data_IF_448050429609
#
_entry.id   IF_448050429609
#
_cell.length_a   1.000
_cell.length_b   1.000
_cell.length_c   1.000
_cell.angle_alpha   90.00
_cell.angle_beta   90.00
_cell.angle_gamma   90.00
#
_symmetry.space_group_name_H-M   'P 1'
#
loop_
_entity.id
_entity.type
_entity.pdbx_description
1 polymer ?
#
# COMPACT_ATOMS: atom_id res chain seq x y z
N UNK A 1 7.74 1.59 4.60
CA UNK A 1 6.29 1.82 4.65
C UNK A 1 5.94 1.53 6.60
N UNK A 2 5.34 2.07 6.78
CA UNK A 2 4.54 2.04 8.48
C UNK A 2 3.40 1.63 8.46
N UNK A 3 3.48 1.04 9.87
CA UNK A 3 1.97 0.61 10.39
C UNK A 3 1.57 1.08 11.64
N UNK A 4 0.54 0.91 11.66
CA UNK A 4 -0.44 1.78 12.52
C UNK A 4 -1.50 0.75 13.12
N UNK A 5 -1.37 0.62 14.38
CA UNK A 5 -2.34 -0.20 14.92
C UNK A 5 -3.56 0.16 15.97
N UNK A 6 -4.66 -0.10 15.45
CA UNK A 6 -5.57 0.37 16.91
C UNK A 6 -6.20 -1.39 17.32
N UNK A 7 -7.25 -0.87 18.21
CA UNK A 7 -7.78 -2.42 18.87
C UNK A 7 -7.84 -3.47 18.06
N UNK A 8 -8.59 -3.54 16.52
CA UNK A 8 -8.86 -4.65 15.93
C UNK A 8 -8.21 -4.28 14.70
N UNK A 9 -7.83 -3.47 13.62
CA UNK A 9 -7.11 -3.23 12.84
C UNK A 9 -5.34 -3.18 12.74
N UNK A 10 -4.68 -3.59 11.74
CA UNK A 10 -3.45 -3.24 11.52
C UNK A 10 -3.30 -1.96 10.28
N UNK A 11 -3.33 -1.41 9.92
CA UNK A 11 -2.83 0.05 8.47
C UNK A 11 -1.51 -0.01 8.25
N UNK A 12 -0.89 -0.58 7.05
CA UNK A 12 -0.31 -0.26 6.28
C UNK A 12 -0.33 1.11 5.43
N UNK A 13 0.57 1.70 6.23
CA UNK A 13 1.34 3.39 5.02
C UNK A 13 2.08 3.58 4.10
N UNK A 14 2.19 3.62 2.48
CA UNK A 14 2.93 3.89 1.94
C UNK A 14 3.67 4.86 2.52
N UNK A 15 5.11 5.04 1.90
CA UNK A 15 6.14 6.01 2.23
C UNK A 15 5.31 7.33 1.05
N UNK A 16 6.10 8.50 1.00
CA UNK A 16 5.89 9.70 0.49
C UNK A 16 6.45 9.56 -1.02
N UNK A 17 6.97 8.98 -1.33
CA UNK A 17 7.31 8.99 -2.36
C UNK A 17 8.09 7.39 -2.61
N UNK A 18 7.59 6.76 -4.06
CA UNK A 18 7.59 5.62 -4.37
C UNK A 18 8.67 5.58 -6.20
N UNK A 19 9.80 4.64 -5.97
CA UNK A 19 11.07 5.18 -6.57
C UNK A 19 11.10 4.24 -7.60
N UNK A 20 10.60 3.06 -7.39
CA UNK A 20 10.81 2.00 -7.93
C UNK A 20 10.36 0.88 -7.83
N UNK A 21 10.34 -0.02 -8.90
CA UNK A 21 9.22 -1.23 -8.66
C UNK A 21 9.37 -2.48 -7.49
N UNK A 22 10.48 -2.06 -6.52
CA UNK A 22 10.85 -2.59 -5.22
C UNK A 22 9.70 -2.86 -4.35
N UNK A 23 8.75 -1.40 -4.28
CA UNK A 23 7.83 -1.23 -3.06
C UNK A 23 6.21 -2.37 -3.51
N UNK A 24 6.64 -2.48 -4.74
CA UNK A 24 5.27 -3.51 -4.42
C UNK A 24 5.49 -4.78 -4.69
N UNK A 25 7.11 -5.26 -4.67
CA UNK A 25 7.63 -6.64 -4.58
C UNK A 25 7.50 -6.59 -2.92
N UNK A 26 7.64 -5.41 -1.76
CA UNK A 26 7.55 -5.59 -0.49
C UNK A 26 6.22 -5.06 0.09
N UNK A 27 5.35 -4.47 -1.06
CA UNK A 27 3.91 -4.43 -0.62
C UNK A 27 3.25 -5.83 -0.61
N UNK A 28 3.44 -6.81 -1.42
CA UNK A 28 3.22 -8.42 -1.73
C UNK A 28 3.63 -9.11 -0.53
N UNK A 29 4.56 -8.82 0.02
CA UNK A 29 5.30 -9.53 0.84
C UNK A 29 4.85 -9.23 2.65
N UNK A 30 4.58 -7.92 2.87
CA UNK A 30 3.85 -7.51 3.66
C UNK A 30 2.40 -7.95 4.00
N UNK A 31 1.65 -7.94 2.92
CA UNK A 31 0.31 -8.51 2.51
C UNK A 31 -0.09 -9.81 2.18
N UNK A 32 0.75 -10.47 2.16
CA UNK A 32 0.83 -12.43 2.39
C UNK A 32 0.97 -12.33 3.77
N UNK A 33 1.17 -12.08 4.94
CA UNK A 33 1.13 -12.19 6.28
C UNK A 33 -0.27 -12.55 7.27
N UNK A 34 -1.35 -11.81 5.97
CA UNK A 34 -3.01 -11.94 6.61
C UNK A 34 -3.15 -11.22 7.88
N UNK A 35 -1.68 -9.90 8.11
CA UNK A 35 -2.40 -8.99 8.94
C UNK A 35 -2.50 -8.23 9.03
N UNK A 36 -2.54 -7.59 7.76
CA UNK A 36 -2.72 -5.93 7.60
C UNK A 36 -4.59 -5.75 6.61
N UNK A 37 -4.86 -5.24 7.59
CA UNK A 37 -6.63 -4.89 7.22
C UNK A 37 -6.74 -3.70 6.47
N UNK A 38 -6.48 -2.87 6.60
CA UNK A 38 -5.71 -1.51 5.72
C UNK A 38 -5.23 -1.43 4.73
N UNK A 39 -4.88 -0.69 3.54
CA UNK A 39 -3.33 -0.01 3.37
C UNK A 39 -3.83 1.63 2.27
N UNK A 40 -3.11 2.23 2.98
CA UNK A 40 -3.34 3.73 2.63
C UNK A 40 -1.99 4.14 1.89
N UNK A 41 -2.63 4.81 0.60
CA UNK A 41 -1.26 5.13 -0.32
C UNK A 41 -1.28 6.71 0.17
N UNK A 42 -0.09 6.88 0.50
CA UNK A 42 0.44 8.46 0.65
C UNK A 42 1.49 9.64 -0.10
N UNK A 43 1.06 9.72 -1.34
CA UNK A 43 2.00 10.14 -2.23
C UNK A 43 1.68 11.31 -2.04
N UNK A 44 3.00 11.99 -1.85
CA UNK A 44 3.47 13.96 -1.98
C UNK A 44 4.05 14.33 -2.91
N UNK A 45 5.05 13.74 -3.24
CA UNK A 45 5.21 14.65 -4.58
C UNK A 45 5.78 13.88 -6.11
N UNK A 46 4.70 12.78 -6.32
CA UNK A 46 4.48 12.85 -7.26
C UNK A 46 3.39 12.70 -8.66
N UNK A 47 3.72 12.87 -9.63
CA UNK A 47 2.89 13.70 -10.76
C UNK A 47 1.72 12.53 -10.62
N UNK A 48 0.30 13.57 -11.27
CA UNK A 48 -0.58 13.12 -11.20
C UNK A 48 -0.86 11.41 -11.82
N UNK A 49 -0.05 11.85 -13.30
CA UNK A 49 -0.13 10.39 -14.00
C UNK A 49 0.48 8.98 -12.90
N UNK A 50 1.48 9.77 -12.83
CA UNK A 50 2.68 8.07 -11.52
C UNK A 50 1.65 7.92 -10.60
N UNK A 51 1.18 8.86 -9.57
CA UNK A 51 0.44 8.71 -8.66
C UNK A 51 -0.91 7.65 -9.29
N UNK A 52 -1.70 7.71 -10.40
CA UNK A 52 -2.35 7.29 -10.76
C UNK A 52 -2.11 5.57 -10.81
N UNK A 53 -0.77 5.48 -11.25
CA UNK A 53 -0.89 4.25 -12.43
C UNK A 53 -0.68 3.57 -10.81
N UNK A 54 0.68 4.11 -10.14
CA UNK A 54 0.57 3.10 -8.53
C UNK A 54 -0.38 3.10 -8.10
N UNK A 55 -1.41 3.90 -7.78
CA UNK A 55 -3.05 3.08 -7.05
C UNK A 55 -3.31 2.33 -7.87
N UNK A 56 -3.30 2.15 -9.18
CA UNK A 56 -4.07 1.17 -9.75
C UNK A 56 -3.21 -0.34 -9.37
N UNK A 57 -2.04 -0.33 -9.76
CA UNK A 57 -1.14 -1.58 -8.93
C UNK A 57 -1.45 -1.62 -7.53
N UNK A 58 -1.22 -0.92 -6.72
CA UNK A 58 -1.49 -1.14 -5.38
C UNK A 58 -2.70 -1.40 -4.90
N UNK A 59 -3.88 -0.99 -5.44
CA UNK A 59 -5.19 -1.74 -5.20
C UNK A 59 -5.69 -3.00 -6.10
N UNK A 60 -4.91 -3.21 -7.14
CA UNK A 60 -4.77 -4.90 -7.92
C UNK A 60 -4.02 -5.53 -6.92
N UNK A 61 -3.48 -5.32 -6.34
CA UNK A 61 -2.34 -6.21 -5.06
C UNK A 61 -3.02 -6.24 -3.78
N UNK A 62 -3.87 -5.30 -3.37
CA UNK A 62 -5.03 -4.97 -2.17
C UNK A 62 -6.05 -6.11 -2.30
N UNK A 63 -6.71 -6.07 -3.40
CA UNK A 63 -8.20 -6.72 -3.78
C UNK A 63 -7.38 -8.33 -4.07
N UNK A 64 -5.84 -8.71 -4.49
CA UNK A 64 -6.01 -10.18 -4.44
C UNK A 64 -5.46 -10.52 -2.90
N UNK A 65 -4.95 -9.83 -1.86
CA UNK A 65 -4.80 -10.61 -0.81
C UNK A 65 -5.94 -9.74 0.66
N UNK A 66 -7.35 -9.34 -0.05
CA UNK A 66 -7.93 -9.12 0.80
C UNK A 66 -7.97 -7.82 1.65
N UNK A 67 -7.12 -6.91 1.00
CA UNK A 67 -7.16 -5.82 2.27
C UNK A 67 -7.70 -4.75 1.55
N UNK A 68 -8.53 -4.39 2.15
CA UNK A 68 -9.19 -2.91 2.10
C UNK A 68 -7.99 -1.65 1.33
N UNK A 69 -8.29 -1.22 0.28
CA UNK A 69 -7.04 0.02 -0.17
C UNK A 69 -8.11 1.07 0.40
N UNK A 70 -7.23 3.11 0.80
CA UNK A 70 -7.42 3.73 0.93
C UNK A 70 -7.11 4.84 0.19
#
# INVERSE_FOLDING_TARGET
>A
MNLKTNKKFIYLLSPSNIKNNKFFLDLVEVLSTNKISFFQLRLKDESYKKSLNIAKKAKRICKKFNVKFI
#
